data_IF_652296151027
#
_entry.id   IF_652296151027
#
_cell.length_a   1.000
_cell.length_b   1.000
_cell.length_c   1.000
_cell.angle_alpha   90.00
_cell.angle_beta   90.00
_cell.angle_gamma   90.00
#
_symmetry.space_group_name_H-M   'P 1'
#
loop_
_entity.id
_entity.type
_entity.pdbx_description
1 polymer ?
#
# COMPACT_ATOMS: atom_id res chain seq x y z
N UNK A 1 -16.98 -18.62 -16.54
CA UNK A 1 -15.98 -19.13 -15.72
C UNK A 1 -16.56 -18.66 -14.45
N UNK A 2 -16.07 -18.45 -12.88
CA UNK A 2 -16.18 -18.33 -11.97
C UNK A 2 -14.79 -18.04 -11.28
N UNK A 3 -14.62 -16.78 -11.23
CA UNK A 3 -13.20 -16.12 -10.58
C UNK A 3 -13.70 -15.96 -8.85
N UNK A 4 -12.35 -16.14 -8.04
CA UNK A 4 -12.01 -15.50 -6.89
C UNK A 4 -10.78 -14.73 -6.71
N UNK A 5 -11.23 -12.74 -6.38
CA UNK A 5 -10.26 -12.10 -6.52
C UNK A 5 -10.36 -12.19 -4.99
N UNK A 6 -8.89 -12.46 -4.74
CA UNK A 6 -8.86 -11.32 -3.24
C UNK A 6 -7.99 -10.33 -3.10
N UNK A 7 -8.58 -9.44 -2.34
CA UNK A 7 -7.72 -7.64 -2.72
C UNK A 7 -7.63 -6.95 -1.25
N UNK A 8 -6.13 -7.06 -0.87
CA UNK A 8 -5.57 -6.74 0.56
C UNK A 8 -4.36 -5.70 0.27
N UNK A 9 -4.10 -5.09 1.11
CA UNK A 9 -3.23 -4.24 1.90
C UNK A 9 -1.88 -5.42 1.64
N UNK A 10 -2.41 -6.75 2.90
CA UNK A 10 -1.27 -7.44 3.08
C UNK A 10 -2.59 -8.56 3.36
N UNK A 11 -1.77 -9.74 3.88
CA UNK A 11 -2.35 -11.07 4.64
C UNK A 11 -3.65 -10.86 5.45
N UNK A 12 -3.49 -9.54 6.25
CA UNK A 12 -4.37 -8.99 7.44
C UNK A 12 -5.54 -8.63 7.72
N UNK A 13 -5.57 -7.57 6.18
CA UNK A 13 -6.49 -6.94 5.53
C UNK A 13 -6.84 -7.33 4.62
N UNK A 14 -8.32 -8.67 4.33
CA UNK A 14 -8.44 -8.30 2.63
C UNK A 14 -9.89 -8.17 2.83
N UNK A 15 -10.27 -8.57 1.55
CA UNK A 15 -11.60 -8.71 0.68
C UNK A 15 -11.48 -9.84 -0.13
N UNK A 16 -12.37 -10.60 0.04
CA UNK A 16 -12.73 -11.33 -1.29
C UNK A 16 -14.47 -11.11 -2.08
N UNK A 17 -13.86 -11.10 -3.46
CA UNK A 17 -14.84 -11.02 -4.60
C UNK A 17 -14.94 -11.45 -5.19
N UNK A 18 -16.43 -12.70 -5.46
CA UNK A 18 -16.57 -13.99 -6.80
C UNK A 18 -17.13 -12.66 -7.67
N UNK A 19 -16.84 -13.53 -8.97
CA UNK A 19 -17.58 -12.76 -10.29
C UNK A 19 -17.33 -14.13 -11.24
N UNK A 20 -18.24 -13.76 -12.31
CA UNK A 20 -18.54 -14.70 -13.57
C UNK A 20 -17.92 -13.62 -14.64
N UNK A 21 -16.70 -14.39 -15.09
CA UNK A 21 -15.43 -13.94 -16.25
C UNK A 21 -15.99 -14.77 -16.83
N UNK A 22 -15.95 -14.76 -18.30
CA UNK A 22 -15.83 -15.84 -19.54
C UNK A 22 -14.63 -15.59 -19.99
N UNK A 23 -13.58 -14.71 -19.39
CA UNK A 23 -12.11 -15.15 -19.61
C UNK A 23 -11.36 -14.34 -18.61
N UNK A 24 -10.54 -14.81 -18.52
CA UNK A 24 -9.79 -13.80 -16.99
C UNK A 24 -8.82 -12.79 -18.51
N UNK A 25 -8.93 -11.56 -17.86
CA UNK A 25 -8.87 -10.43 -18.43
C UNK A 25 -8.25 -10.01 -16.76
N UNK A 26 -6.89 -9.54 -16.88
CA UNK A 26 -6.18 -9.03 -15.69
C UNK A 26 -6.51 -7.86 -15.78
N UNK A 27 -6.61 -6.78 -16.81
CA UNK A 27 -6.28 -5.51 -16.54
C UNK A 27 -7.93 -4.98 -16.43
N UNK A 28 -8.71 -6.07 -16.98
CA UNK A 28 -10.16 -5.65 -16.69
C UNK A 28 -10.41 -5.58 -15.18
N UNK A 29 -10.20 -7.06 -14.31
CA UNK A 29 -10.17 -7.26 -12.91
C UNK A 29 -9.18 -6.48 -12.48
N UNK A 30 -8.42 -5.91 -12.33
CA UNK A 30 -7.73 -4.56 -11.93
C UNK A 30 -8.26 -3.37 -11.82
N UNK A 31 -9.08 -2.70 -12.83
CA UNK A 31 -10.36 -1.50 -12.89
C UNK A 31 -11.17 -1.74 -11.95
N UNK A 32 -12.06 -2.97 -12.09
CA UNK A 32 -13.24 -3.16 -11.53
C UNK A 32 -12.83 -3.34 -9.85
N UNK A 33 -11.70 -3.85 -9.50
CA UNK A 33 -11.21 -4.36 -7.89
C UNK A 33 -10.72 -2.65 -7.73
N UNK A 34 -10.26 -1.87 -8.48
CA UNK A 34 -9.74 -0.20 -8.26
C UNK A 34 -10.91 0.43 -7.94
N UNK A 35 -11.80 0.53 -8.69
CA UNK A 35 -13.54 0.96 -8.59
C UNK A 35 -14.01 0.61 -7.45
N UNK A 36 -14.11 -0.77 -6.83
CA UNK A 36 -14.69 -1.17 -5.61
C UNK A 36 -13.80 -0.39 -4.67
N UNK A 37 -13.10 -0.79 -4.58
CA UNK A 37 -11.73 0.25 -3.50
C UNK A 37 -12.28 1.65 -3.15
N UNK A 38 -12.02 2.33 -4.57
CA UNK A 38 -12.14 3.65 -4.47
C UNK A 38 -13.59 4.09 -3.94
N UNK A 39 -14.55 4.06 -4.19
CA UNK A 39 -15.75 3.65 -3.22
C UNK A 39 -16.46 2.99 -2.39
N UNK A 40 -15.28 2.51 -1.62
CA UNK A 40 -15.42 1.81 -0.63
C UNK A 40 -16.79 0.78 -0.33
N UNK A 41 -16.79 -0.18 -1.61
CA UNK A 41 -17.91 -0.79 -1.88
C UNK A 41 -16.77 -2.37 -1.08
N UNK A 42 -15.85 -2.34 -1.18
CA UNK A 42 -15.35 -3.78 -0.30
C UNK A 42 -15.29 -3.59 1.00
N UNK A 43 -16.07 -4.48 1.91
CA UNK A 43 -16.28 -4.95 3.11
C UNK A 43 -14.49 -5.74 3.22
N UNK A 44 -13.55 -5.23 4.07
CA UNK A 44 -12.59 -5.73 4.27
C UNK A 44 -12.54 -6.81 5.89
N UNK A 45 -12.62 -8.20 5.50
CA UNK A 45 -13.15 -8.95 6.58
C UNK A 45 -11.81 -9.00 7.74
N UNK A 46 -10.78 -8.29 7.50
CA UNK A 46 -10.25 -7.60 9.02
C UNK A 46 -9.41 -6.39 9.18
N UNK A 47 -9.57 -6.12 10.33
CA UNK A 47 -8.89 -5.06 10.82
C UNK A 47 -7.36 -4.73 10.77
N UNK A 48 -7.47 -3.26 10.00
CA UNK A 48 -5.73 -2.98 10.15
C UNK A 48 -5.87 -2.91 11.54
N UNK A 49 -4.60 -3.56 11.93
CA UNK A 49 -4.93 -3.13 13.54
C UNK A 49 -4.07 -1.49 13.91
N UNK A 50 -3.30 -0.59 12.89
CA UNK A 50 -3.20 0.54 12.72
C UNK A 50 -4.12 1.53 12.26
N UNK A 51 -5.16 1.25 12.10
CA UNK A 51 -6.16 1.75 11.07
C UNK A 51 -5.94 2.86 9.99
N UNK A 52 -5.16 2.30 9.16
CA UNK A 52 -4.35 3.73 8.35
C UNK A 52 -5.25 3.38 7.17
N UNK A 53 -6.17 4.37 6.69
CA UNK A 53 -6.79 4.66 5.54
C UNK A 53 -5.93 4.31 4.44
N UNK A 54 -4.92 3.00 4.17
CA UNK A 54 -4.15 2.79 2.89
C UNK A 54 -4.95 2.20 1.64
N UNK A 55 -6.26 3.15 1.41
CA UNK A 55 -7.41 3.16 0.39
C UNK A 55 -6.08 3.00 -1.12
N UNK A 56 -5.33 3.59 -1.08
CA UNK A 56 -4.05 3.73 -2.02
C UNK A 56 -3.14 2.28 -2.48
N UNK A 57 -2.46 1.32 -1.34
CA UNK A 57 -1.82 0.69 -1.08
C UNK A 57 -2.55 -0.97 -1.51
N UNK A 58 -3.45 -0.75 -1.98
CA UNK A 58 -4.54 -2.62 -2.06
C UNK A 58 -3.81 -3.11 -3.59
N UNK A 59 -4.03 -4.44 -3.30
CA UNK A 59 -3.45 -5.38 -4.21
C UNK A 59 -4.27 -6.66 -4.18
N UNK A 60 -4.27 -6.98 -5.61
CA UNK A 60 -4.63 -8.17 -5.89
C UNK A 60 -3.62 -9.45 -5.13
N UNK A 61 -3.83 -9.93 -4.21
CA UNK A 61 -3.07 -10.86 -3.58
C UNK A 61 -3.00 -12.49 -4.64
N UNK A 62 -4.72 -12.52 -4.63
CA UNK A 62 -4.69 -13.66 -5.67
C UNK A 62 -6.32 -13.53 -6.75
N UNK A 63 -5.68 -14.23 -7.63
CA UNK A 63 -7.43 -14.40 -8.65
C UNK A 63 -6.96 -15.97 -8.92
N UNK A 64 -8.08 -16.59 -8.72
CA UNK A 64 -8.61 -17.94 -8.78
C UNK A 64 -9.67 -18.62 -9.80
N UNK A 65 -9.47 -19.00 -10.59
CA UNK A 65 -10.99 -20.22 -11.21
C UNK A 65 -11.51 -20.89 -10.07
N UNK A 66 -12.63 -20.68 -9.58
CA UNK A 66 -13.52 -21.51 -8.44
C UNK A 66 -13.78 -22.90 -8.86
N UNK A 67 -13.61 -23.21 -10.34
CA UNK A 67 -14.26 -24.34 -10.37
C UNK A 67 -12.98 -25.06 -11.02
N UNK A 68 -11.74 -24.79 -10.89
CA UNK A 68 -10.43 -25.72 -11.42
C UNK A 68 -9.58 -25.79 -9.82
N UNK A 69 -9.54 -24.82 -8.97
CA UNK A 69 -8.94 -24.07 -8.53
C UNK A 69 -7.65 -24.02 -8.83
N UNK A 70 -7.07 -22.96 -10.01
CA UNK A 70 -6.40 -22.82 -11.25
C UNK A 70 -6.12 -21.30 -10.64
N UNK A 71 -5.01 -21.21 -10.12
CA UNK A 71 -4.02 -20.05 -9.97
C UNK A 71 -4.34 -19.34 -11.28
N UNK A 72 -4.60 -18.05 -11.42
CA UNK A 72 -4.76 -17.73 -12.82
C UNK A 72 -3.64 -16.00 -12.66
N UNK A 73 -3.84 -15.13 -11.00
CA UNK A 73 -2.22 -14.91 -10.91
C UNK A 73 -2.48 -14.43 -9.25
N UNK A 74 -1.13 -13.82 -8.70
CA UNK A 74 -0.76 -13.25 -7.59
C UNK A 74 -0.26 -12.09 -7.97
N UNK A 75 -0.61 -11.27 -6.40
CA UNK A 75 0.27 -10.32 -6.29
C UNK A 75 0.34 -9.02 -7.36
N UNK A 76 -0.95 -8.53 -7.81
CA UNK A 76 -1.25 -7.56 -8.60
C UNK A 76 -1.18 -6.05 -8.13
N UNK A 77 -0.76 -5.20 -8.20
CA UNK A 77 -0.72 -3.85 -7.05
C UNK A 77 -2.08 -3.23 -8.01
N UNK A 78 -2.88 -2.52 -7.52
CA UNK A 78 -3.83 -2.23 -8.27
C UNK A 78 -3.87 -0.56 -8.69
N UNK A 79 -3.21 -0.01 -8.15
CA UNK A 79 -2.53 1.32 -8.67
C UNK A 79 -0.44 0.77 -8.38
N UNK A 80 -0.11 0.92 -9.29
CA UNK A 80 1.70 0.62 -9.54
C UNK A 80 2.37 1.77 -8.69
N UNK A 81 2.21 3.29 -8.50
CA UNK A 81 2.97 4.45 -8.29
C UNK A 81 2.78 4.28 -6.08
N UNK A 82 2.06 3.63 -5.83
CA UNK A 82 1.97 3.43 -4.35
C UNK A 82 2.92 2.28 -4.09
N UNK A 83 3.12 1.19 -5.02
CA UNK A 83 3.54 -0.18 -4.85
C UNK A 83 5.30 0.27 -5.39
N UNK A 84 5.55 0.86 -5.98
CA UNK A 84 6.85 1.59 -6.11
C UNK A 84 7.06 2.06 -5.34
N UNK A 85 6.29 3.51 -4.55
CA UNK A 85 6.72 4.22 -3.60
C UNK A 85 6.54 3.13 -2.44
N UNK A 86 6.39 1.91 -2.19
CA UNK A 86 6.67 1.40 -1.79
C UNK A 86 8.06 0.78 -1.25
N UNK A 87 8.24 0.15 -2.70
CA UNK A 87 9.72 0.01 -2.83
C UNK A 87 10.96 0.16 -2.43
N UNK A 88 10.83 1.61 -2.88
CA UNK A 88 11.43 3.01 -2.62
C UNK A 88 11.86 3.15 -1.50
N UNK A 89 10.47 3.24 -0.58
CA UNK A 89 10.69 3.96 0.77
C UNK A 89 11.11 2.87 1.73
N UNK A 90 10.95 1.19 1.66
CA UNK A 90 11.84 0.11 1.70
C UNK A 90 13.11 0.25 1.56
N UNK A 91 13.32 0.63 0.28
CA UNK A 91 14.96 0.83 0.19
C UNK A 91 15.88 1.84 0.91
N UNK A 92 15.17 2.97 0.67
CA UNK A 92 15.97 4.33 1.54
C UNK A 92 15.81 3.77 2.93
N UNK A 93 14.86 2.84 4.20
CA UNK A 93 14.67 2.74 5.45
C UNK A 93 16.05 1.27 5.24
N UNK A 94 16.07 0.74 4.36
CA UNK A 94 17.29 -0.19 4.82
C UNK A 94 18.41 0.63 4.29
N UNK A 95 18.70 1.34 3.64
CA UNK A 95 20.21 2.09 3.51
C UNK A 95 20.45 3.11 4.86
N UNK A 96 19.38 3.37 5.31
CA UNK A 96 19.20 4.04 7.18
C UNK A 96 19.97 3.40 7.85
N UNK A 97 19.38 2.00 7.85
CA UNK A 97 19.73 0.77 8.99
C UNK A 97 20.71 0.24 8.93
N UNK A 98 21.53 0.21 7.52
CA UNK A 98 22.89 -0.30 6.95
C UNK A 98 23.64 1.39 7.51
N UNK A 99 23.48 2.57 8.04
CA UNK A 99 24.56 3.57 8.05
C UNK A 99 24.75 4.22 6.90
N UNK A 100 24.02 4.15 6.04
CA UNK A 100 24.41 4.72 4.90
C UNK A 100 24.12 6.04 4.25
N UNK A 101 22.45 6.60 5.13
CA UNK A 101 21.88 7.53 5.28
C UNK A 101 22.09 7.90 6.92
N UNK A 102 21.90 9.22 6.91
CA UNK A 102 21.42 9.88 8.22
C UNK A 102 20.06 9.96 8.38
N UNK A 103 19.68 10.08 9.46
CA UNK A 103 18.13 10.62 10.04
C UNK A 103 17.90 11.80 9.24
N UNK A 104 18.25 12.71 8.93
CA UNK A 104 17.66 14.39 8.27
C UNK A 104 17.45 13.43 6.97
N UNK A 105 18.95 13.22 6.20
CA UNK A 105 18.78 12.54 4.47
C UNK A 105 17.82 11.85 4.65
N UNK A 106 17.30 10.71 5.38
CA UNK A 106 16.23 9.84 4.99
C UNK A 106 14.71 10.80 5.31
N UNK A 107 14.68 11.56 6.26
CA UNK A 107 13.44 12.38 5.86
C UNK A 107 13.41 12.84 4.41
N UNK A 108 14.08 14.11 4.26
CA UNK A 108 14.27 14.64 2.94
C UNK A 108 14.28 13.60 1.53
N UNK A 109 14.80 12.24 1.68
CA UNK A 109 14.59 11.34 0.51
C UNK A 109 12.98 10.68 0.90
N UNK A 110 12.74 10.38 1.87
CA UNK A 110 11.33 9.88 1.68
C UNK A 110 9.62 11.39 1.62
N UNK A 111 10.15 11.87 1.76
CA UNK A 111 9.87 13.43 1.43
C UNK A 111 9.90 14.15 -0.39
N UNK A 112 10.93 13.33 -0.71
CA UNK A 112 11.20 13.44 -2.33
C UNK A 112 10.38 12.51 -2.81
N UNK A 113 10.48 11.03 -2.55
CA UNK A 113 10.05 9.58 -2.86
C UNK A 113 8.35 9.86 -2.84
N UNK A 114 7.62 10.60 -1.84
CA UNK A 114 6.15 11.09 -2.23
C UNK A 114 5.94 11.57 -2.83
N UNK A 115 6.64 12.96 -3.57
CA UNK A 115 6.33 13.86 -4.34
C UNK A 115 6.08 12.99 -5.46
N UNK A 116 7.77 12.59 -6.25
CA UNK A 116 7.59 12.12 -7.48
C UNK A 116 6.86 10.83 -8.08
N UNK A 117 6.11 9.88 -6.80
CA UNK A 117 5.26 9.30 -6.82
C UNK A 117 4.21 9.93 -7.12
N UNK A 118 3.53 11.27 -7.15
CA UNK A 118 2.13 12.00 -6.72
C UNK A 118 1.09 11.02 -6.07
N UNK A 119 1.66 10.66 -4.57
CA UNK A 119 0.81 9.25 -4.17
C UNK A 119 0.40 10.27 -2.73
N UNK A 120 0.13 11.92 -2.74
CA UNK A 120 -0.76 11.95 -1.52
C UNK A 120 -1.18 13.13 -1.68
N UNK A 121 -2.46 13.15 -1.38
CA UNK A 121 -2.97 14.67 -0.77
C UNK A 121 -2.40 15.38 -0.16
N UNK A 122 -2.12 16.32 -0.88
CA UNK A 122 -0.78 17.34 -0.06
C UNK A 122 -1.32 17.56 1.84
N UNK A 123 -2.42 17.81 1.59
CA UNK A 123 -2.72 17.73 3.58
C UNK A 123 -2.39 16.67 4.10
N UNK A 124 -2.40 15.44 3.84
CA UNK A 124 -1.81 13.95 4.58
C UNK A 124 -0.64 13.82 4.53
N UNK A 125 0.01 14.88 3.59
CA UNK A 125 1.65 15.21 3.43
C UNK A 125 2.52 15.79 4.82
N UNK A 126 1.29 16.41 4.76
CA UNK A 126 2.10 17.51 6.11
C UNK A 126 1.53 17.06 7.38
N UNK A 127 0.51 16.11 7.28
CA UNK A 127 0.36 15.66 8.71
C UNK A 127 1.14 14.23 9.31
N UNK A 128 1.34 13.43 8.58
CA UNK A 128 2.53 12.37 8.38
C UNK A 128 4.05 12.84 8.69
N UNK A 129 4.06 14.19 7.57
CA UNK A 129 5.63 14.52 8.13
C UNK A 129 6.05 15.38 9.48
N UNK A 130 4.73 16.24 9.65
CA UNK A 130 4.55 16.52 11.19
C UNK A 130 4.47 15.84 12.39
N UNK A 131 3.93 14.84 12.55
CA UNK A 131 3.95 13.77 13.50
C UNK A 131 5.33 13.19 13.53
N UNK A 132 5.67 13.06 11.68
CA UNK A 132 7.42 12.39 12.23
C UNK A 132 8.16 13.40 12.88
N UNK A 133 8.03 14.75 13.03
CA UNK A 133 8.86 16.01 13.36
C UNK A 133 8.33 15.91 14.99
N UNK A 134 7.21 15.59 14.85
CA UNK A 134 6.72 15.57 16.94
C UNK A 134 7.63 14.43 16.94
N UNK A 135 7.44 13.12 16.50
CA UNK A 135 8.31 11.96 17.28
C UNK A 135 9.51 12.06 17.49
N UNK A 136 9.80 12.39 16.27
CA UNK A 136 11.49 12.77 16.53
C UNK A 136 12.15 13.77 17.44
N UNK A 137 11.45 15.14 17.38
CA UNK A 137 11.56 15.81 18.70
C UNK A 137 11.24 15.03 20.07
N UNK A 138 10.25 14.59 20.34
CA UNK A 138 10.06 13.83 21.45
C UNK A 138 11.15 12.67 21.80
N UNK A 139 11.55 11.77 21.33
CA UNK A 139 12.56 10.99 20.54
C UNK A 139 13.89 11.44 21.09
N UNK A 140 14.35 13.06 20.69
CA UNK A 140 15.32 13.25 20.68
C UNK A 140 16.02 13.46 22.00
N UNK A 141 16.69 12.67 22.93
CA UNK A 141 17.07 13.21 24.18
C UNK A 141 17.44 14.05 24.44
N UNK A 142 17.12 14.93 25.53
CA UNK A 142 17.63 16.41 26.30
C UNK A 142 18.73 16.42 26.66
N UNK A 143 20.03 15.98 26.06
CA UNK A 143 21.08 16.13 25.94
C UNK A 143 21.41 17.63 26.28
N UNK A 144 20.82 18.59 27.74
CA UNK A 144 21.16 19.63 28.00
C UNK A 144 22.77 19.75 28.32
N UNK A 145 23.68 20.29 27.61
CA UNK A 145 24.89 20.90 28.08
C UNK A 145 25.71 20.23 27.33
#
# INVERSE_FOLDING_TARGET
>A
MKIKVCVGCDVASYANVEMEAPEFNLEHIKRKMSALVDNGDLQFEAEDPNGTDYQSGHRIVYAKNTETDEDLCDFVPLNPAYYELGQDTMHTLRQHLEGKIDANSLVEELVRLAKEHNTYPADLQNKAINRAIEKTEAQSPKWAF
#
